data_IF_510288485591
#
_entry.id   IF_510288485591
#
_cell.length_a   1.000
_cell.length_b   1.000
_cell.length_c   1.000
_cell.angle_alpha   90.00
_cell.angle_beta   90.00
_cell.angle_gamma   90.00
#
_symmetry.space_group_name_H-M   'P 1'
#
loop_
_entity.id
_entity.type
_entity.pdbx_description
1 polymer ?
#
# COMPACT_ATOMS: atom_id res chain seq x y z
N UNK A 1 13.55 18.43 -8.96
CA UNK A 1 13.61 17.74 -10.66
C UNK A 1 12.58 18.39 -11.52
N UNK A 2 12.96 17.87 -12.91
CA UNK A 2 12.03 18.80 -13.69
C UNK A 2 11.13 17.82 -14.83
N UNK A 3 10.61 18.45 -14.87
CA UNK A 3 10.07 17.59 -15.87
C UNK A 3 10.15 16.81 -16.93
N UNK A 4 11.38 17.41 -17.78
CA UNK A 4 12.12 16.78 -18.56
C UNK A 4 13.00 15.43 -18.28
N UNK A 5 13.14 15.69 -16.97
CA UNK A 5 14.10 14.45 -16.39
C UNK A 5 12.83 13.42 -15.90
N UNK A 6 11.33 13.58 -15.64
CA UNK A 6 10.75 12.85 -15.32
C UNK A 6 9.97 12.15 -17.25
N UNK A 7 10.27 12.87 -17.72
CA UNK A 7 10.25 12.50 -19.36
C UNK A 7 11.08 11.49 -19.77
N UNK A 8 12.34 12.03 -19.59
CA UNK A 8 13.42 10.69 -20.01
C UNK A 8 13.43 9.43 -19.53
N UNK A 9 12.91 9.74 -17.87
CA UNK A 9 12.43 8.10 -17.32
C UNK A 9 11.55 7.46 -17.72
N UNK A 10 10.11 8.17 -18.04
CA UNK A 10 9.14 7.62 -18.90
C UNK A 10 9.15 6.97 -20.22
N UNK A 11 9.92 8.11 -21.02
CA UNK A 11 10.31 7.12 -22.36
C UNK A 11 11.41 5.48 -22.31
N UNK A 12 12.09 5.80 -21.39
CA UNK A 12 12.99 4.87 -20.90
C UNK A 12 12.22 3.93 -20.60
N UNK A 13 10.84 3.69 -19.54
CA UNK A 13 10.19 2.97 -19.08
C UNK A 13 9.27 2.42 -20.36
N UNK A 14 9.25 3.12 -21.50
CA UNK A 14 8.14 2.87 -22.14
C UNK A 14 6.22 3.35 -22.20
N UNK A 15 6.64 4.31 -20.99
CA UNK A 15 5.54 5.11 -21.01
C UNK A 15 4.83 5.92 -22.31
N UNK A 16 3.59 5.92 -21.96
CA UNK A 16 2.71 6.89 -23.43
C UNK A 16 2.60 8.05 -22.70
N UNK A 17 2.91 9.41 -23.31
CA UNK A 17 2.66 10.62 -23.09
C UNK A 17 1.66 11.17 -22.69
N UNK A 18 0.18 10.29 -22.11
CA UNK A 18 -0.97 10.76 -21.19
C UNK A 18 -0.78 10.32 -20.15
N UNK A 19 0.27 9.40 -19.31
CA UNK A 19 0.41 9.54 -18.31
C UNK A 19 1.48 10.46 -17.63
N UNK A 20 1.93 11.83 -18.07
CA UNK A 20 2.49 11.99 -17.48
C UNK A 20 2.35 13.25 -15.96
N UNK A 21 0.86 13.61 -16.55
CA UNK A 21 0.86 14.02 -15.15
C UNK A 21 0.51 13.32 -14.14
N UNK A 22 0.48 11.97 -14.08
CA UNK A 22 0.69 10.93 -13.33
C UNK A 22 1.68 10.81 -12.39
N UNK A 23 3.32 10.54 -13.26
CA UNK A 23 4.21 10.68 -12.88
C UNK A 23 5.06 12.53 -12.45
N UNK A 24 4.01 13.17 -13.02
CA UNK A 24 4.69 14.40 -12.27
C UNK A 24 4.12 14.16 -10.94
N UNK A 25 2.74 13.84 -10.66
CA UNK A 25 1.84 13.96 -9.13
C UNK A 25 2.61 12.31 -8.40
N UNK A 26 2.86 11.56 -8.72
CA UNK A 26 3.92 10.63 -8.14
C UNK A 26 5.20 10.89 -7.37
N UNK A 27 6.34 11.84 -8.37
CA UNK A 27 7.43 12.61 -8.54
C UNK A 27 6.94 13.92 -7.10
N UNK A 28 6.03 14.73 -7.37
CA UNK A 28 5.52 15.28 -5.60
C UNK A 28 5.24 14.50 -4.79
N UNK A 29 4.86 13.88 -4.69
CA UNK A 29 4.16 12.70 -3.76
C UNK A 29 5.45 11.84 -3.13
N UNK A 30 6.40 11.30 -3.85
CA UNK A 30 8.11 10.89 -3.46
C UNK A 30 8.40 11.96 -2.37
N UNK A 31 8.57 13.44 -2.93
CA UNK A 31 9.36 14.22 -2.42
C UNK A 31 8.60 14.89 -0.94
N UNK A 32 7.52 13.92 -0.39
CA UNK A 32 6.92 14.47 0.73
C UNK A 32 7.75 14.09 1.85
N UNK A 33 7.97 15.10 2.85
CA UNK A 33 8.56 14.41 4.18
C UNK A 33 7.72 13.10 5.28
N UNK A 34 6.86 12.91 4.83
CA UNK A 34 6.06 12.28 5.54
C UNK A 34 5.91 10.68 4.67
N UNK A 35 6.31 10.86 3.92
CA UNK A 35 6.73 9.70 2.75
C UNK A 35 7.71 8.77 3.38
N UNK A 36 8.94 9.36 4.03
CA UNK A 36 10.29 9.36 4.68
C UNK A 36 11.48 8.37 3.13
N UNK A 37 11.15 9.23 2.11
CA UNK A 37 12.03 8.34 1.13
C UNK A 37 13.33 8.19 1.40
N UNK A 38 13.99 8.67 1.97
CA UNK A 38 15.06 8.74 2.65
C UNK A 38 15.21 7.28 3.45
N UNK A 39 14.75 6.96 4.68
CA UNK A 39 14.20 5.96 5.00
C UNK A 39 13.87 4.78 4.35
N UNK A 40 13.65 4.91 3.46
CA UNK A 40 13.33 3.49 1.78
C UNK A 40 14.63 3.41 1.57
N UNK A 41 15.17 4.33 1.03
CA UNK A 41 16.53 4.11 0.55
C UNK A 41 17.31 3.39 1.34
N UNK A 42 17.60 3.86 2.84
CA UNK A 42 18.87 3.32 3.26
C UNK A 42 18.39 1.97 4.42
N UNK A 43 16.66 1.35 4.19
CA UNK A 43 16.74 0.44 4.82
C UNK A 43 17.08 -0.92 3.99
N UNK A 44 17.59 -2.44 4.55
CA UNK A 44 17.83 -3.33 4.50
C UNK A 44 16.74 -4.06 4.41
N UNK A 45 15.68 -3.69 4.93
CA UNK A 45 14.24 -4.19 4.11
C UNK A 45 13.67 -3.69 2.85
N UNK A 46 13.27 -5.12 2.21
CA UNK A 46 12.80 -5.27 0.58
C UNK A 46 11.88 -4.28 0.22
N UNK A 47 11.72 -2.75 0.32
CA UNK A 47 10.56 -2.07 0.28
C UNK A 47 10.78 -1.53 -0.89
N UNK A 48 9.21 -1.23 -1.40
CA UNK A 48 8.54 -0.62 -2.89
C UNK A 48 8.05 0.54 -2.81
N UNK A 49 8.08 1.47 -3.56
CA UNK A 49 6.76 2.81 -3.71
C UNK A 49 5.72 1.69 -4.27
N UNK A 50 4.93 1.55 -3.46
CA UNK A 50 3.02 1.20 -4.43
C UNK A 50 2.67 2.33 -5.13
N UNK A 51 2.83 2.40 -6.26
CA UNK A 51 1.67 3.73 -6.86
C UNK A 51 0.40 3.33 -6.97
N UNK A 52 -0.77 3.72 -6.41
CA UNK A 52 -2.17 3.52 -6.74
C UNK A 52 -2.83 4.67 -7.64
N UNK A 53 -3.36 4.40 -8.95
CA UNK A 53 -4.08 5.31 -9.53
C UNK A 53 -5.37 5.28 -9.10
N UNK A 54 -6.23 6.57 -9.42
CA UNK A 54 -7.62 6.66 -8.35
C UNK A 54 -8.35 7.16 -9.95
N UNK A 55 -9.81 6.85 -10.15
CA UNK A 55 -10.66 7.90 -10.78
C UNK A 55 -10.28 7.82 -12.33
N UNK A 56 -10.70 9.04 -12.99
CA UNK A 56 -11.02 8.67 -14.56
C UNK A 56 -9.65 8.86 -15.38
N UNK A 57 -8.44 9.34 -14.55
CA UNK A 57 -7.06 9.06 -15.26
C UNK A 57 -6.92 7.45 -15.40
N UNK A 58 -7.17 6.88 -14.33
CA UNK A 58 -6.91 5.37 -14.43
C UNK A 58 -7.27 4.77 -15.76
N UNK A 59 -8.75 5.31 -16.21
CA UNK A 59 -9.42 4.58 -17.40
C UNK A 59 -8.97 5.59 -18.32
N UNK A 60 -8.83 6.70 -18.33
CA UNK A 60 -8.29 7.34 -19.81
C UNK A 60 -6.96 6.65 -20.25
N UNK A 61 -6.44 6.61 -19.19
CA UNK A 61 -4.84 6.20 -19.38
C UNK A 61 -4.22 4.79 -19.56
N UNK A 62 -5.68 4.00 -19.31
CA UNK A 62 -5.98 2.22 -19.44
C UNK A 62 -5.14 1.54 -18.72
N UNK A 63 -4.87 2.26 -17.32
CA UNK A 63 -4.59 1.61 -16.11
C UNK A 63 -5.39 -0.06 -15.83
N UNK A 64 -5.00 -1.00 -15.11
CA UNK A 64 -5.32 -1.89 -14.97
C UNK A 64 -6.09 -2.19 -13.29
N UNK A 65 -6.97 -2.11 -12.78
CA UNK A 65 -7.74 -2.56 -11.63
C UNK A 65 -8.52 -3.74 -11.31
N UNK A 66 -8.54 -4.35 -12.18
CA UNK A 66 -9.17 -6.01 -12.17
C UNK A 66 -8.00 -7.13 -12.14
N UNK A 67 -8.57 -8.02 -12.71
CA UNK A 67 -7.62 -9.47 -13.14
C UNK A 67 -6.20 -9.22 -13.34
N UNK A 68 -5.46 -9.58 -12.40
CA UNK A 68 -4.21 -10.08 -12.81
C UNK A 68 -3.78 -8.32 -12.86
N UNK A 69 -4.03 -7.29 -11.78
CA UNK A 69 -3.81 -6.31 -10.96
C UNK A 69 -2.27 -5.51 -11.05
N UNK A 70 -1.34 -6.68 -9.74
CA UNK A 70 0.08 -7.02 -10.12
C UNK A 70 0.55 -7.72 -10.85
N UNK A 71 -0.22 -8.30 -11.68
CA UNK A 71 0.50 -9.19 -12.56
C UNK A 71 0.88 -8.72 -14.01
N UNK A 72 1.38 -9.58 -14.92
CA UNK A 72 1.85 -8.87 -16.57
C UNK A 72 0.83 -8.79 -16.93
N UNK A 73 1.35 -7.59 -17.89
CA UNK A 73 0.50 -7.89 -18.90
C UNK A 73 -0.23 -5.92 -19.28
N UNK A 74 -0.66 -5.55 -18.52
CA UNK A 74 -1.38 -4.11 -18.47
C UNK A 74 -0.08 -3.11 -18.76
N UNK A 75 0.18 -2.29 -20.09
CA UNK A 75 1.21 -1.33 -20.39
C UNK A 75 1.75 -0.30 -19.08
N UNK A 76 -0.17 0.12 -19.20
CA UNK A 76 0.59 1.51 -18.26
C UNK A 76 0.70 1.10 -16.76
N UNK A 77 0.23 0.06 -16.21
CA UNK A 77 0.81 -0.44 -14.54
C UNK A 77 2.13 -0.48 -15.12
N UNK A 78 2.91 -1.10 -15.72
CA UNK A 78 4.11 -2.06 -16.07
C UNK A 78 4.97 -1.17 -16.21
N UNK A 79 4.42 0.06 -16.87
CA UNK A 79 5.59 0.87 -17.66
C UNK A 79 5.90 2.28 -16.76
N UNK A 80 4.35 2.38 -15.50
CA UNK A 80 4.45 3.78 -14.76
C UNK A 80 5.40 2.83 -13.41
N UNK A 81 4.84 1.79 -13.28
CA UNK A 81 5.64 1.42 -12.23
C UNK A 81 7.24 1.39 -12.34
N UNK A 82 7.63 0.96 -13.59
CA UNK A 82 8.90 1.00 -14.07
C UNK A 82 9.27 2.22 -14.16
N UNK A 83 8.28 3.11 -14.68
CA UNK A 83 9.45 4.68 -14.51
C UNK A 83 9.59 5.43 -13.11
N UNK A 84 8.60 5.35 -11.98
CA UNK A 84 9.10 5.37 -10.49
C UNK A 84 9.59 4.74 -9.96
N UNK A 85 10.44 3.74 -10.57
CA UNK A 85 11.38 2.68 -10.28
C UNK A 85 12.87 3.89 -10.86
N UNK A 86 12.62 3.78 -11.86
CA UNK A 86 14.03 4.63 -13.17
C UNK A 86 14.16 6.19 -12.79
N UNK A 87 13.27 6.75 -12.08
CA UNK A 87 13.12 8.01 -11.51
C UNK A 87 13.58 7.75 -10.16
N UNK A 88 13.62 6.72 -9.01
CA UNK A 88 14.22 6.46 -8.01
C UNK A 88 15.92 6.14 -8.19
N UNK A 89 16.58 5.24 -9.26
CA UNK A 89 17.68 5.10 -9.66
C UNK A 89 17.89 5.72 -9.99
N UNK A 90 17.68 6.90 -11.20
CA UNK A 90 18.51 7.99 -11.64
C UNK A 90 18.60 9.29 -10.95
N UNK A 91 17.51 9.57 -9.75
CA UNK A 91 17.60 11.39 -9.76
C UNK A 91 17.84 10.91 -7.85
N UNK A 92 16.96 10.17 -7.33
CA UNK A 92 17.04 9.68 -5.85
C UNK A 92 17.94 9.04 -5.26
N UNK A 93 19.12 8.52 -6.16
CA UNK A 93 20.06 7.31 -6.18
C UNK A 93 20.08 6.32 -5.41
N UNK A 94 18.93 5.41 -5.61
CA UNK A 94 17.90 4.27 -5.22
C UNK A 94 19.09 3.38 -5.98
N UNK A 95 20.47 3.19 -6.23
CA UNK A 95 21.10 2.27 -6.55
C UNK A 95 21.10 1.03 -5.85
N UNK A 96 21.13 -0.31 -6.00
CA UNK A 96 21.71 -1.27 -5.22
C UNK A 96 23.21 -1.22 -4.47
N UNK A 97 23.25 -1.42 -3.00
CA UNK A 97 24.41 -0.43 -3.00
C UNK A 97 24.51 0.69 -1.96
N UNK A 98 25.12 1.26 -2.55
CA UNK A 98 25.38 2.87 -2.22
C UNK A 98 23.90 3.56 -1.75
N UNK A 99 22.94 3.36 -2.38
CA UNK A 99 21.88 4.10 -2.27
C UNK A 99 20.27 3.53 -2.15
N UNK A 100 20.46 1.85 -2.16
CA UNK A 100 19.56 1.19 -1.81
C UNK A 100 19.95 0.09 -1.22
N UNK A 101 19.64 0.13 0.40
CA UNK A 101 20.55 -0.85 1.38
C UNK A 101 19.41 -2.00 1.31
N UNK A 102 18.38 -2.67 0.56
CA UNK A 102 17.85 -3.93 0.56
C UNK A 102 18.77 -4.92 0.41
N UNK A 103 18.36 -6.06 1.47
CA UNK A 103 19.33 -7.36 1.36
C UNK A 103 18.45 -8.07 0.41
N UNK A 104 17.44 -8.02 0.23
CA UNK A 104 16.92 -9.25 -0.90
C UNK A 104 16.11 -8.56 -2.15
N UNK A 105 15.87 -7.22 -1.77
CA UNK A 105 14.78 -6.20 -2.93
C UNK A 105 13.56 -7.46 -2.54
N UNK A 106 12.74 -7.10 -4.23
CA UNK A 106 11.78 -8.03 -4.08
C UNK A 106 11.11 -7.45 -5.68
N UNK A 107 10.74 -8.56 -6.28
CA UNK A 107 9.86 -8.36 -7.55
C UNK A 107 9.16 -6.55 -7.81
N UNK A 108 8.36 -6.22 -7.06
CA UNK A 108 8.01 -4.96 -6.56
C UNK A 108 8.99 -3.90 -6.53
N UNK A 109 10.12 -4.02 -6.45
CA UNK A 109 11.18 -2.90 -6.75
C UNK A 109 11.25 -2.90 -7.79
N UNK A 110 10.99 -3.77 -9.07
CA UNK A 110 10.57 -3.61 -10.47
C UNK A 110 9.72 -2.74 -11.47
N UNK A 111 8.96 -2.89 -10.70
CA UNK A 111 7.50 -2.14 -11.35
C UNK A 111 6.43 -2.74 -9.76
N UNK A 112 6.03 -1.42 -9.44
CA UNK A 112 4.55 -1.12 -8.37
C UNK A 112 3.79 -0.44 -8.50
N UNK A 113 2.70 -0.77 -9.47
CA UNK A 113 1.80 0.33 -9.71
C UNK A 113 0.12 -0.46 -10.09
N UNK A 114 -0.62 0.00 -9.75
CA UNK A 114 -2.03 -0.64 -9.73
C UNK A 114 -3.01 0.52 -10.06
N UNK A 115 -4.32 0.50 -10.56
CA UNK A 115 -5.42 1.05 -9.88
C UNK A 115 -6.59 0.95 -9.23
N UNK A 116 -7.21 1.82 -8.67
CA UNK A 116 -8.21 0.99 -7.73
C UNK A 116 -9.41 1.21 -8.36
N UNK A 117 -10.01 -0.29 -8.36
CA UNK A 117 -11.28 -0.69 -8.94
C UNK A 117 -12.59 -0.07 -8.41
N UNK A 118 -12.58 1.36 -8.66
CA UNK A 118 -13.31 1.94 -8.27
C UNK A 118 -14.89 1.22 -8.94
N UNK A 119 -15.39 0.49 -10.18
CA UNK A 119 -16.38 0.37 -10.80
C UNK A 119 -16.90 -1.06 -9.77
N UNK A 120 -16.02 -1.54 -9.17
CA UNK A 120 -16.50 -2.95 -8.47
C UNK A 120 -16.28 -2.55 -7.13
N UNK A 121 -15.97 -0.94 -6.59
CA UNK A 121 -16.13 -0.38 -5.03
C UNK A 121 -17.04 -0.20 -4.35
N UNK A 122 -17.91 -1.01 -3.25
CA UNK A 122 -19.25 -0.45 -2.77
C UNK A 122 -19.00 0.66 -2.03
N UNK A 123 -17.99 1.31 -2.15
CA UNK A 123 -17.52 2.61 -1.07
C UNK A 123 -17.40 3.43 -1.78
N UNK A 124 -17.33 4.71 -1.74
CA UNK A 124 -16.27 5.99 -2.72
C UNK A 124 -15.02 5.93 -2.73
N UNK A 125 -14.54 6.44 -3.77
CA UNK A 125 -13.17 6.28 -3.77
C UNK A 125 -11.90 6.52 -2.42
N UNK A 126 -11.08 5.82 -2.25
CA UNK A 126 -10.03 5.66 -1.48
C UNK A 126 -9.72 7.40 -1.16
N UNK A 127 -9.14 8.02 -2.14
CA UNK A 127 -9.00 9.68 -2.16
C UNK A 127 -9.76 10.73 -1.44
N UNK A 128 -11.47 10.26 -1.76
CA UNK A 128 -12.59 10.82 -1.54
C UNK A 128 -12.21 10.85 0.46
N UNK A 129 -12.20 9.33 0.86
CA UNK A 129 -11.92 9.05 2.12
C UNK A 129 -10.95 9.53 2.64
N UNK A 130 -9.72 10.21 2.13
CA UNK A 130 -8.65 10.79 2.64
C UNK A 130 -9.11 12.26 2.38
N UNK A 131 -10.08 13.03 2.08
CA UNK A 131 -10.29 14.50 2.19
C UNK A 131 -10.26 14.99 0.72
N UNK A 132 -9.22 14.13 -0.24
CA UNK A 132 -9.24 14.24 -1.82
C UNK A 132 -10.27 14.36 -2.59
N UNK A 133 -11.07 14.93 -2.97
CA UNK A 133 -12.33 15.59 -4.30
C UNK A 133 -12.07 15.51 -6.02
N UNK A 134 -10.86 15.57 -6.04
CA UNK A 134 -10.33 15.44 -7.42
C UNK A 134 -11.20 14.17 -8.46
N UNK A 135 -11.22 14.52 -9.25
CA UNK A 135 -11.49 13.48 -10.30
C UNK A 135 -10.68 12.19 -10.82
N UNK A 136 -9.48 12.44 -10.52
CA UNK A 136 -8.33 11.73 -10.32
C UNK A 136 -7.28 12.00 -9.43
N UNK A 137 -6.63 10.86 -8.82
CA UNK A 137 -5.58 11.21 -7.65
C UNK A 137 -4.67 9.81 -8.02
N UNK A 138 -3.30 9.90 -6.80
CA UNK A 138 -2.71 8.89 -6.71
C UNK A 138 -2.12 9.13 -5.43
N UNK A 139 -1.73 7.87 -5.23
CA UNK A 139 -1.84 6.89 -3.62
C UNK A 139 -0.44 6.37 -3.60
N UNK A 140 0.50 6.64 -2.80
CA UNK A 140 2.00 6.26 -2.43
C UNK A 140 1.75 5.32 -1.48
N UNK A 141 2.21 4.68 -1.22
CA UNK A 141 2.57 3.27 0.09
C UNK A 141 3.81 3.11 -0.71
N UNK A 142 4.77 3.15 0.69
CA UNK A 142 6.01 2.24 0.68
C UNK A 142 5.99 0.68 1.27
N UNK A 143 5.98 -0.33 0.85
CA UNK A 143 5.80 -1.35 1.10
C UNK A 143 5.86 -2.69 0.73
N UNK A 144 5.87 -3.82 1.73
CA UNK A 144 6.15 -5.24 1.01
C UNK A 144 5.44 -5.46 -0.49
N UNK A 145 6.12 -7.00 -0.98
CA UNK A 145 5.08 -7.04 -2.05
C UNK A 145 3.47 -7.87 -1.27
N UNK A 146 2.53 -8.04 -2.20
CA UNK A 146 1.49 -8.14 -1.64
C UNK A 146 1.33 -9.46 -1.34
N UNK A 147 0.99 -9.56 0.53
CA UNK A 147 0.37 -11.52 0.68
C UNK A 147 -0.67 -11.61 0.26
N UNK A 148 -1.42 -12.29 -0.35
CA UNK A 148 -2.51 -13.01 -0.77
C UNK A 148 -3.38 -13.87 0.22
N UNK A 149 -4.75 -12.87 0.51
CA UNK A 149 -4.73 -13.65 1.55
C UNK A 149 -6.67 -14.12 0.80
N UNK A 150 -6.49 -15.49 1.07
CA UNK A 150 -8.08 -16.26 0.51
C UNK A 150 -9.14 -16.60 1.35
N UNK A 151 -10.68 -16.36 0.84
CA UNK A 151 -11.60 -16.74 1.59
C UNK A 151 -12.92 -16.93 0.41
N UNK A 152 -12.98 -18.29 -0.12
CA UNK A 152 -13.88 -18.84 -0.84
C UNK A 152 -15.41 -18.67 -0.37
N UNK A 153 -15.26 -18.59 1.19
CA UNK A 153 -16.33 -19.46 1.46
C UNK A 153 -17.40 -18.53 2.18
N UNK A 154 -16.97 -17.53 2.66
CA UNK A 154 -17.16 -16.42 3.60
C UNK A 154 -18.69 -15.67 3.29
N UNK A 155 -19.99 -16.21 3.72
CA UNK A 155 -21.10 -15.13 3.20
C UNK A 155 -21.16 -13.91 4.21
N UNK A 156 -20.59 -13.43 5.41
CA UNK A 156 -20.20 -12.56 6.33
C UNK A 156 -18.99 -12.09 6.28
N UNK A 157 -18.97 -10.72 6.86
CA UNK A 157 -17.50 -9.99 6.90
C UNK A 157 -16.40 -10.86 8.07
N UNK A 158 -17.00 -11.29 8.95
CA UNK A 158 -16.13 -11.62 9.94
C UNK A 158 -15.19 -12.69 9.53
N UNK A 159 -15.53 -14.23 9.21
CA UNK A 159 -14.40 -14.91 8.54
C UNK A 159 -13.18 -13.95 7.65
N UNK A 160 -13.75 -13.42 6.69
CA UNK A 160 -12.88 -12.30 5.62
C UNK A 160 -11.95 -11.88 6.53
N UNK A 161 -12.27 -11.12 7.44
CA UNK A 161 -11.60 -10.54 8.61
C UNK A 161 -10.49 -10.97 9.24
N UNK A 162 -11.12 -12.24 9.67
CA UNK A 162 -10.24 -12.85 10.57
C UNK A 162 -9.28 -13.55 10.33
N UNK A 163 -9.27 -14.19 8.30
CA UNK A 163 -8.26 -14.42 7.84
C UNK A 163 -7.08 -12.94 7.56
N UNK A 164 -7.65 -12.16 7.42
CA UNK A 164 -6.80 -11.07 7.12
C UNK A 164 -6.32 -10.65 7.99
N UNK A 165 -6.68 -10.69 8.98
CA UNK A 165 -6.04 -10.21 10.10
C UNK A 165 -4.79 -11.38 10.98
N UNK A 166 -5.13 -12.80 10.64
CA UNK A 166 -3.99 -13.65 10.88
C UNK A 166 -3.02 -13.53 10.22
N UNK A 167 -3.12 -12.50 8.49
CA UNK A 167 -2.00 -12.76 7.97
C UNK A 167 -1.45 -11.23 8.23
N UNK A 168 -2.10 -10.60 9.50
CA UNK A 168 -1.54 -9.03 9.68
C UNK A 168 -0.66 -9.61 10.93
N UNK A 169 -1.19 -10.98 11.73
CA UNK A 169 -0.62 -10.99 12.84
C UNK A 169 0.88 -12.15 12.46
N UNK A 170 1.86 -11.17 12.38
CA UNK A 170 3.49 -11.91 11.91
C UNK A 170 4.43 -10.73 12.47
N UNK A 171 5.14 -11.57 13.24
CA UNK A 171 6.62 -11.45 13.87
C UNK A 171 7.28 -10.51 12.42
N UNK A 172 7.83 -11.99 11.63
CA UNK A 172 7.99 -11.53 10.52
C UNK A 172 8.76 -10.44 9.60
N UNK A 173 7.82 -9.24 9.87
CA UNK A 173 7.60 -8.27 9.25
C UNK A 173 7.69 -6.48 10.47
N UNK A 174 8.68 -5.73 9.70
CA UNK A 174 9.26 -4.16 10.10
C UNK A 174 7.62 -3.62 10.99
N UNK A 175 6.77 -4.14 10.75
CA UNK A 175 5.39 -3.20 11.34
C UNK A 175 5.33 -4.04 12.74
N UNK A 176 5.55 -5.37 12.72
CA UNK A 176 5.32 -5.87 14.49
C UNK A 176 5.95 -5.28 15.45
N UNK A 177 7.39 -4.14 15.22
CA UNK A 177 8.06 -3.54 16.10
C UNK A 177 7.66 -2.44 15.98
N UNK A 178 7.15 -1.32 15.20
CA UNK A 178 7.00 0.10 14.32
C UNK A 178 5.46 0.23 14.61
N UNK A 179 4.68 0.51 15.52
CA UNK A 179 3.68 1.09 15.76
C UNK A 179 3.04 2.03 14.69
N UNK A 180 3.42 2.78 13.98
CA UNK A 180 3.38 3.94 12.99
C UNK A 180 2.89 3.05 11.55
N UNK A 181 3.59 1.83 12.00
CA UNK A 181 3.27 1.58 10.10
C UNK A 181 2.03 0.94 9.74
N UNK A 182 2.05 1.55 8.40
CA UNK A 182 0.96 1.63 7.76
C UNK A 182 0.52 -0.10 7.25
N UNK A 183 -0.95 -0.57 7.32
CA UNK A 183 -1.50 -1.85 6.53
C UNK A 183 -2.02 -1.02 5.18
N UNK A 184 -1.49 -1.59 3.91
CA UNK A 184 -2.38 -1.87 2.79
C UNK A 184 -3.49 -2.89 2.79
N UNK A 185 -5.13 -2.72 2.70
CA UNK A 185 -5.87 -4.05 2.66
C UNK A 185 -6.34 -3.77 1.39
N UNK A 186 -6.30 -4.84 0.22
CA UNK A 186 -6.14 -4.37 -1.04
C UNK A 186 -7.47 -5.67 -1.15
N UNK A 187 -8.65 -5.34 -1.00
CA UNK A 187 -9.50 -6.19 -1.20
C UNK A 187 -10.64 -6.58 -2.59
N UNK A 188 -10.08 -8.19 -3.09
CA UNK A 188 -10.74 -8.23 -3.98
C UNK A 188 -12.23 -7.41 -3.95
N UNK A 189 -12.53 -7.54 -5.28
CA UNK A 189 -14.45 -7.24 -5.29
C UNK A 189 -15.28 -7.58 -4.40
N UNK A 190 -15.72 -9.01 -4.48
CA UNK A 190 -16.55 -10.19 -3.69
C UNK A 190 -16.19 -10.01 -2.06
N UNK A 191 -15.34 -9.75 -1.72
CA UNK A 191 -14.86 -9.70 -0.16
C UNK A 191 -15.15 -8.28 -0.06
N UNK A 192 -15.10 -7.00 -0.75
CA UNK A 192 -15.45 -5.79 -0.37
C UNK A 192 -17.06 -6.17 -0.60
N UNK A 193 -17.63 -6.30 -1.59
CA UNK A 193 -18.94 -6.64 -1.98
C UNK A 193 -20.02 -7.66 -0.15
N UNK A 194 -19.48 -8.50 -0.12
CA UNK A 194 -19.70 -9.28 1.21
C UNK A 194 -19.89 -8.46 2.49
N UNK A 195 -18.73 -7.87 2.29
CA UNK A 195 -18.26 -6.62 3.55
C UNK A 195 -19.73 -5.97 3.51
N UNK A 196 -19.75 -4.82 2.20
CA UNK A 196 -20.37 -3.85 2.01
C UNK A 196 -21.96 -4.65 2.62
N UNK A 197 -22.11 -5.63 1.87
CA UNK A 197 -23.94 -6.14 2.55
C UNK A 197 -24.04 -6.28 3.67
N UNK A 198 -23.18 -6.44 4.26
CA UNK A 198 -23.42 -6.70 6.18
C UNK A 198 -23.62 -4.99 6.36
N UNK A 199 -23.42 -3.69 5.51
CA UNK A 199 -23.58 -2.75 5.98
C UNK A 199 -22.50 -1.83 6.24
N UNK A 200 -21.48 -2.84 6.18
CA UNK A 200 -19.90 -2.39 6.98
C UNK A 200 -19.11 -1.38 5.72
N UNK A 201 -19.11 -0.07 6.63
CA UNK A 201 -18.13 0.92 6.12
C UNK A 201 -16.67 0.31 5.93
N UNK A 202 -15.82 1.24 5.18
CA UNK A 202 -14.73 0.82 4.82
C UNK A 202 -13.58 1.13 6.43
N UNK A 203 -14.32 1.96 6.98
CA UNK A 203 -13.74 2.25 8.35
C UNK A 203 -14.30 0.92 9.58
N UNK A 204 -15.15 0.81 9.67
CA UNK A 204 -15.85 -0.63 10.12
C UNK A 204 -14.47 -1.51 9.88
N UNK A 205 -14.02 -2.11 8.74
CA UNK A 205 -13.30 -2.76 8.26
C UNK A 205 -11.76 -2.22 9.12
N UNK A 206 -11.38 -1.22 8.94
CA UNK A 206 -10.05 -0.98 9.61
C UNK A 206 -9.88 -0.92 10.78
N UNK A 207 -11.78 -0.40 11.69
CA UNK A 207 -11.23 -0.56 13.10
C UNK A 207 -11.39 -1.93 13.50
N UNK A 208 -12.23 -3.02 13.01
CA UNK A 208 -12.14 -4.41 13.24
C UNK A 208 -10.54 -4.85 13.03
N UNK A 209 -10.00 -5.06 11.76
CA UNK A 209 -9.07 -5.27 11.83
C UNK A 209 -7.78 -4.72 12.58
N UNK A 210 -7.90 -3.62 13.29
CA UNK A 210 -6.84 -2.95 14.60
C UNK A 210 -7.70 -3.60 15.89
N UNK A 211 -8.85 -4.13 15.80
CA UNK A 211 -8.94 -4.80 17.16
C UNK A 211 -8.90 -6.66 17.29
N UNK A 212 -8.73 -7.34 15.71
CA UNK A 212 -8.47 -8.52 15.42
C UNK A 212 -7.19 -8.92 15.34
N UNK A 213 -6.39 -7.62 14.89
CA UNK A 213 -5.09 -8.33 14.30
C UNK A 213 -3.84 -8.10 15.73
N UNK A 214 -3.97 -8.61 16.93
CA UNK A 214 -3.54 -8.85 17.75
C UNK A 214 -2.72 -9.90 18.36
N UNK A 215 -1.72 -9.78 19.02
CA UNK A 215 -0.34 -10.84 20.00
C UNK A 215 -0.12 -10.33 21.24
N UNK A 216 -0.32 -11.38 22.27
CA UNK A 216 0.26 -10.61 23.39
C UNK A 216 1.21 -10.06 23.35
N UNK A 217 1.55 -8.82 24.38
CA UNK A 217 2.85 -7.88 24.33
C UNK A 217 4.29 -8.32 24.58
N UNK A 218 3.81 -9.63 25.43
CA UNK A 218 5.02 -10.72 25.97
C UNK A 218 5.79 -10.59 24.73
N UNK A 219 4.87 -11.51 23.98
CA UNK A 219 5.56 -12.01 22.55
C UNK A 219 6.35 -11.19 21.97
N UNK A 220 5.76 -10.12 22.00
CA UNK A 220 7.20 -8.81 21.06
C UNK A 220 8.22 -8.49 21.73
N UNK A 221 7.55 -8.41 22.99
CA UNK A 221 9.19 -7.69 24.28
C UNK A 221 10.04 -9.02 24.25
N UNK A 222 9.88 -10.60 23.99
CA UNK A 222 11.09 -11.62 23.57
C UNK A 222 11.79 -11.26 22.43
N UNK A 223 11.04 -10.95 21.98
CA UNK A 223 11.26 -10.98 19.57
C UNK A 223 12.17 -9.64 19.74
N UNK A 224 12.00 -8.20 19.94
CA UNK A 224 12.56 -7.93 19.68
C UNK A 224 13.22 -6.91 20.72
N UNK A 225 14.28 -6.31 20.67
CA UNK A 225 14.89 -5.46 22.15
C UNK A 225 14.59 -3.70 22.00
N UNK A 226 14.18 -3.63 20.68
CA UNK A 226 13.58 -2.21 20.20
C UNK A 226 12.67 -2.13 19.53
N UNK A 227 11.87 -1.35 20.02
CA UNK A 227 10.36 -1.35 19.87
C UNK A 227 10.18 0.21 19.47
N UNK A 228 9.56 0.63 18.55
CA UNK A 228 9.31 1.96 18.30
C UNK A 228 7.67 1.97 18.34
N UNK A 229 7.09 2.20 19.68
CA UNK A 229 5.42 2.01 20.10
C UNK A 229 5.49 3.29 20.60
N UNK A 230 4.23 3.60 20.95
CA UNK A 230 3.38 4.15 21.52
C UNK A 230 3.27 4.21 22.65
N UNK A 231 3.61 4.86 23.91
CA UNK A 231 3.63 5.47 25.63
C UNK A 231 2.71 4.23 25.83
N UNK A 232 1.63 4.46 25.20
CA UNK A 232 0.42 3.54 25.73
C UNK A 232 0.94 1.83 25.84
N UNK A 233 1.86 1.43 24.14
CA UNK A 233 1.62 -0.09 24.06
C UNK A 233 2.84 -0.29 25.22
N UNK A 234 3.48 0.46 25.20
CA UNK A 234 4.66 -0.14 26.50
C UNK A 234 4.24 -0.01 27.78
N UNK A 235 3.21 0.43 27.94
CA UNK A 235 2.23 0.35 29.69
C UNK A 235 1.44 -0.60 29.94
N UNK A 236 1.22 -1.54 29.13
CA UNK A 236 0.35 -2.75 29.13
C UNK A 236 1.57 -3.61 29.30
N UNK A 237 0.43 -4.69 30.46
CA UNK A 237 0.99 -5.84 30.95
C UNK A 237 1.69 -6.87 29.50
N UNK A 238 2.54 -7.46 30.15
CA UNK A 238 2.66 -9.13 28.72
C UNK A 238 1.64 -9.82 28.42
N UNK A 239 0.39 -10.13 29.14
CA UNK A 239 -0.62 -11.19 28.71
C UNK A 239 -1.62 -9.97 27.98
N UNK A 240 -1.33 -8.71 27.91
CA UNK A 240 -2.55 -7.80 27.07
C UNK A 240 -1.99 -8.00 25.43
N UNK A 241 -3.48 -8.28 24.87
CA UNK A 241 -3.44 -7.98 23.40
C UNK A 241 -2.93 -6.93 22.81
N UNK A 242 -1.75 -6.63 21.94
CA UNK A 242 -1.02 -5.36 21.71
C UNK A 242 -2.10 -5.23 20.04
N UNK A 243 -2.65 -4.67 19.22
CA UNK A 243 -2.86 -4.42 17.68
C UNK A 243 -1.15 -4.31 16.99
N UNK A 244 -1.21 -4.75 15.65
CA UNK A 244 0.07 -4.81 14.67
C UNK A 244 0.45 -3.17 14.78
N UNK A 245 -0.66 -2.34 14.68
CA UNK A 245 -0.21 -1.05 14.38
C UNK A 245 -0.95 0.21 15.43
N UNK A 246 -0.61 1.12 15.48
CA UNK A 246 -0.92 1.81 16.95
C UNK A 246 -2.12 2.70 16.57
N UNK A 247 -2.97 2.57 15.84
CA UNK A 247 -4.24 3.40 15.26
C UNK A 247 -4.90 2.85 14.32
N UNK A 248 -6.33 2.48 14.25
CA UNK A 248 -6.91 1.89 13.33
C UNK A 248 -7.11 2.86 11.76
N UNK A 249 -6.55 4.26 12.16
CA UNK A 249 -6.28 5.30 10.81
C UNK A 249 -4.60 3.85 10.02
N UNK A 250 -3.93 4.02 10.74
CA UNK A 250 -2.62 2.83 10.18
C UNK A 250 -3.47 2.11 9.03
N UNK A 251 -4.77 1.53 9.14
CA UNK A 251 -5.13 0.34 8.39
C UNK A 251 -6.01 0.98 6.95
N UNK A 252 -5.28 0.96 5.25
CA UNK A 252 -5.98 1.80 4.63
C UNK A 252 -6.54 0.72 3.72
N UNK A 253 -7.40 0.55 3.41
CA UNK A 253 -8.70 -0.35 2.53
C UNK A 253 -9.13 0.31 1.64
N UNK A 254 -8.82 -0.40 0.14
CA UNK A 254 -9.79 -0.01 -0.87
C UNK A 254 -9.50 -1.73 -1.77
N UNK A 255 -10.37 -1.28 -2.75
CA UNK A 255 -10.75 -2.34 -3.62
C UNK A 255 -9.80 -2.50 -4.87
N UNK A 256 -8.82 -3.44 -5.01
CA UNK A 256 -8.03 -4.10 -6.35
C UNK A 256 -8.38 -5.36 -6.33
N UNK A 257 -8.20 -5.55 -8.02
CA UNK A 257 -8.30 -6.93 -8.20
C UNK A 257 -9.87 -7.64 -9.14
N UNK A 258 -9.62 -8.50 -9.39
CA UNK A 258 -10.57 -9.05 -10.22
C UNK A 258 -11.39 -10.13 -9.40
N UNK A 259 -12.49 -11.08 -9.90
CA UNK A 259 -13.61 -11.71 -9.59
C UNK A 259 -12.64 -13.16 -8.92
N UNK A 260 -12.30 -14.14 -8.08
CA UNK A 260 -11.63 -14.64 -7.42
C UNK A 260 -11.69 -15.07 -5.88
N UNK A 261 -12.36 -14.31 -5.11
CA UNK A 261 -12.55 -14.17 -3.59
C UNK A 261 -11.03 -14.18 -3.24
N UNK A 262 -10.36 -13.31 -3.68
CA UNK A 262 -8.77 -13.40 -3.16
C UNK A 262 -8.55 -11.44 -2.55
N UNK A 263 -8.02 -11.38 -2.06
CA UNK A 263 -7.48 -10.17 -1.35
C UNK A 263 -5.85 -9.91 -0.79
N UNK A 264 -5.00 -9.28 -0.26
CA UNK A 264 -4.36 -8.45 -0.32
C UNK A 264 -3.76 -7.78 1.02
N UNK A 265 -2.54 -8.10 1.80
CA UNK A 265 -2.38 -7.26 2.57
C UNK A 265 -0.97 -6.84 2.10
N UNK A 266 -0.81 -5.55 2.46
CA UNK A 266 0.61 -5.06 1.92
C UNK A 266 1.17 -4.66 2.84
N UNK A 267 1.74 -4.95 3.95
CA UNK A 267 2.64 -4.08 5.30
C UNK A 267 3.73 -3.32 4.52
N UNK A 268 3.53 -2.42 5.54
CA UNK A 268 5.10 -1.17 5.31
C UNK A 268 6.21 -1.67 5.47
N UNK A 269 7.50 -0.32 5.28
CA UNK A 269 8.80 -0.81 5.85
C UNK A 269 8.62 -0.07 7.72
N UNK A 270 7.41 0.44 7.74
CA UNK A 270 7.15 1.22 9.14
C UNK A 270 7.50 2.45 9.65
N UNK A 271 7.94 3.15 9.67
CA UNK A 271 8.49 5.17 9.53
C UNK A 271 8.28 5.76 8.13
N UNK A 272 7.09 5.31 7.60
CA UNK A 272 6.40 6.01 6.35
C UNK A 272 5.12 6.23 6.83
N UNK A 273 4.30 7.06 5.95
CA UNK A 273 2.95 7.12 5.81
C UNK A 273 2.51 7.60 4.86
N UNK A 274 1.74 7.28 3.67
CA UNK A 274 1.60 7.09 2.64
C UNK A 274 0.66 8.49 1.96
N UNK A 275 0.97 9.06 0.78
CA UNK A 275 0.50 10.20 0.41
C UNK A 275 -0.55 9.79 -0.91
N UNK A 276 -1.67 10.79 -0.53
CA UNK A 276 -2.54 11.01 -1.73
C UNK A 276 -3.10 12.04 -1.74
N UNK A 277 -2.68 12.51 -3.11
CA UNK A 277 -2.63 13.73 -4.16
C UNK A 277 -3.47 13.49 -5.42
N UNK A 278 -4.10 14.97 -5.49
CA UNK A 278 -5.03 15.18 -6.48
C UNK A 278 -3.63 15.07 -7.95
N UNK A 279 -4.33 14.53 -9.00
CA UNK A 279 -3.74 14.52 -10.71
C UNK A 279 -4.19 15.55 -11.16
N UNK A 280 -3.34 16.64 -11.07
CA UNK A 280 -3.50 18.22 -12.06
C UNK A 280 -3.33 17.73 -13.48
N UNK A 281 -4.86 18.70 -14.21
CA UNK A 281 -4.36 18.02 -15.68
C UNK A 281 -3.28 18.70 -16.78
#
# INVERSE_FOLDING_TARGET
>A
MTRRIIAVNAVLAGCVPDVMPVLVTAAKALARPELNLRGVNATTHPVAPLLVVHGEIAQRCGFNAGIGAFGPGNRANATVGRAVRLILLHVAGARPGDGDAAQHGQPSKYSYCVAENLAESPWESYPRSRGVTASSAITIHCGENPHNVHDMEAGTPGPVLDKIASTMTSLGQNNACIAYGEYFILLGPEHAATIAAAGWSRRDVATTLFERARMPAGLFRQQFESRAWFPWMDAVDDDSLLPMTGHPDNIRVMVVGGPGKHSCVVPSWGMTTSVTLPVEP
#
